data_IF_698497155520
#
_entry.id   IF_698497155520
#
_cell.length_a   1.000
_cell.length_b   1.000
_cell.length_c   1.000
_cell.angle_alpha   90.00
_cell.angle_beta   90.00
_cell.angle_gamma   90.00
#
_symmetry.space_group_name_H-M   'P 1'
#
loop_
_entity.id
_entity.type
_entity.pdbx_description
1 polymer ?
#
# COMPACT_ATOMS: atom_id res chain seq x y z
N UNK A 1 -8.39 17.84 9.80
CA UNK A 1 -7.33 18.13 10.04
C UNK A 1 -6.39 19.55 9.33
N UNK A 2 -6.32 20.49 10.09
CA UNK A 2 -6.02 21.68 8.96
C UNK A 2 -4.33 21.52 8.44
N UNK A 3 -4.46 21.40 7.20
CA UNK A 3 -3.04 21.36 6.18
C UNK A 3 -2.34 22.72 6.13
N UNK A 4 -1.23 22.27 7.60
CA UNK A 4 -0.52 24.19 8.08
C UNK A 4 0.73 24.15 6.87
N UNK A 5 0.02 24.92 5.55
CA UNK A 5 0.84 25.46 4.25
C UNK A 5 1.27 26.79 4.80
N UNK A 6 1.24 27.12 6.01
CA UNK A 6 1.79 28.03 6.77
C UNK A 6 2.88 28.55 7.29
N UNK A 7 4.23 28.15 6.69
CA UNK A 7 5.97 28.20 7.11
C UNK A 7 5.75 28.79 5.91
N UNK A 8 5.12 29.23 5.38
CA UNK A 8 5.84 29.25 4.12
C UNK A 8 6.03 30.90 3.33
N UNK A 9 5.81 32.08 3.66
CA UNK A 9 5.69 32.91 3.18
C UNK A 9 7.35 33.60 2.93
N UNK A 10 7.94 33.36 3.63
CA UNK A 10 9.65 33.91 3.66
C UNK A 10 10.74 32.54 3.34
N UNK A 11 10.73 31.49 4.14
CA UNK A 11 11.15 30.38 4.04
C UNK A 11 11.29 30.06 2.60
N UNK A 12 9.94 29.85 1.81
CA UNK A 12 9.40 29.46 0.58
C UNK A 12 10.64 29.86 -0.82
N UNK A 13 11.27 31.18 -0.42
CA UNK A 13 12.40 31.58 -1.03
C UNK A 13 13.91 31.05 -1.66
N UNK A 14 13.73 29.95 -0.44
CA UNK A 14 15.42 29.72 -0.51
C UNK A 14 15.69 28.57 -0.03
N UNK A 15 14.15 27.42 -0.36
CA UNK A 15 14.33 26.45 0.01
C UNK A 15 15.12 25.57 -0.52
N UNK A 16 15.44 25.49 -1.85
CA UNK A 16 16.40 24.87 -2.71
C UNK A 16 17.44 25.42 -2.93
N UNK A 17 18.49 24.50 -3.71
CA UNK A 17 20.02 25.00 -3.67
C UNK A 17 20.61 24.37 -5.29
N UNK A 18 21.99 24.41 -5.88
CA UNK A 18 22.33 23.86 -6.61
C UNK A 18 22.91 22.81 -6.26
N UNK A 19 23.16 21.62 -6.67
CA UNK A 19 23.78 20.73 -5.73
C UNK A 19 25.62 20.95 -5.60
N UNK A 20 26.00 20.52 -5.00
CA UNK A 20 27.33 20.26 -4.45
C UNK A 20 27.83 18.91 -5.37
N UNK A 21 29.12 19.46 -6.03
CA UNK A 21 29.93 18.50 -7.47
C UNK A 21 29.11 19.06 -8.75
N UNK A 22 28.11 20.03 -8.76
CA UNK A 22 27.34 20.24 -10.31
C UNK A 22 26.54 19.57 -10.89
N UNK A 23 25.58 19.81 -11.85
CA UNK A 23 24.70 18.58 -12.20
C UNK A 23 23.63 19.42 -12.40
N UNK A 24 22.23 19.30 -13.48
CA UNK A 24 21.19 19.81 -13.23
C UNK A 24 20.42 19.63 -12.90
N UNK A 25 19.28 20.55 -12.08
CA UNK A 25 18.21 20.29 -11.43
C UNK A 25 18.88 21.49 -9.71
N UNK A 26 17.92 21.35 -9.04
CA UNK A 26 17.81 21.50 -7.38
C UNK A 26 17.95 20.64 -6.01
N UNK A 27 18.09 20.94 -5.40
CA UNK A 27 18.23 19.87 -3.93
C UNK A 27 17.45 20.78 -2.67
N UNK A 28 16.37 20.37 -2.45
CA UNK A 28 16.23 20.76 -0.95
C UNK A 28 17.20 20.84 -0.18
N UNK A 29 17.33 22.28 0.77
CA UNK A 29 18.23 22.51 1.35
C UNK A 29 17.53 21.78 3.01
N UNK A 30 18.70 21.29 3.92
CA UNK A 30 18.79 21.43 5.02
C UNK A 30 17.66 21.74 6.17
N UNK A 31 18.49 22.56 6.29
CA UNK A 31 17.41 23.85 7.57
C UNK A 31 16.23 24.24 7.01
N UNK A 32 15.70 24.26 6.24
CA UNK A 32 14.04 24.53 5.30
C UNK A 32 13.21 23.27 6.08
N UNK A 33 13.98 22.14 5.77
CA UNK A 33 13.83 21.01 5.74
C UNK A 33 13.53 20.36 7.38
N UNK A 34 14.77 20.62 7.89
CA UNK A 34 14.70 20.57 9.44
C UNK A 34 13.66 21.44 10.44
N UNK A 35 13.39 22.39 9.73
CA UNK A 35 13.05 23.67 10.87
C UNK A 35 10.95 23.33 10.14
N UNK A 36 11.04 22.90 9.19
CA UNK A 36 9.82 22.08 9.42
C UNK A 36 8.90 20.98 10.22
N UNK A 37 10.09 20.24 10.27
CA UNK A 37 10.24 18.90 10.92
C UNK A 37 10.44 19.20 12.22
N UNK A 38 11.03 19.87 13.17
CA UNK A 38 10.86 20.83 14.35
C UNK A 38 10.09 21.43 14.83
N UNK A 39 9.00 22.23 13.58
CA UNK A 39 7.83 22.71 14.18
C UNK A 39 6.15 21.91 14.12
N UNK A 40 6.80 20.95 13.09
CA UNK A 40 5.60 19.68 13.20
C UNK A 40 5.75 18.72 14.70
N UNK A 41 7.16 18.64 14.84
CA UNK A 41 7.83 18.04 16.11
C UNK A 41 6.93 18.74 17.46
N UNK A 42 7.25 19.90 17.54
CA UNK A 42 6.87 20.54 18.82
C UNK A 42 5.26 20.64 18.73
N UNK A 43 4.78 20.89 17.77
CA UNK A 43 3.29 20.70 17.31
C UNK A 43 2.68 19.28 18.56
N UNK A 44 3.00 18.32 18.24
CA UNK A 44 3.02 16.60 18.09
C UNK A 44 2.98 16.26 19.80
N UNK A 45 4.60 17.23 20.18
CA UNK A 45 5.26 17.02 21.67
C UNK A 45 6.31 15.68 21.74
N UNK A 46 6.05 15.29 21.02
CA UNK A 46 7.55 14.33 21.27
C UNK A 46 7.73 13.78 18.99
N UNK A 47 8.72 12.98 18.98
CA UNK A 47 9.69 12.70 17.98
C UNK A 47 8.64 11.48 17.08
N UNK A 48 7.93 12.38 15.86
CA UNK A 48 7.28 11.45 15.18
C UNK A 48 7.76 10.27 14.59
N UNK A 49 6.48 9.31 13.85
CA UNK A 49 7.20 8.51 13.14
C UNK A 49 7.32 9.46 11.47
N UNK A 50 8.73 9.33 10.72
CA UNK A 50 8.86 10.26 9.75
C UNK A 50 9.02 9.27 8.58
N UNK A 51 8.38 9.10 7.53
CA UNK A 51 8.30 8.08 6.11
C UNK A 51 9.05 9.12 5.01
N UNK A 52 9.90 8.85 4.53
CA UNK A 52 10.11 9.56 3.13
C UNK A 52 10.46 8.82 1.94
N UNK A 53 9.55 9.71 1.08
CA UNK A 53 8.70 8.71 -0.12
C UNK A 53 10.15 8.88 -0.97
N UNK A 54 10.47 7.72 -1.24
CA UNK A 54 11.43 7.87 -2.02
C UNK A 54 11.82 6.16 -2.83
N UNK A 55 12.35 6.15 -4.41
CA UNK A 55 12.50 5.03 -5.02
C UNK A 55 13.61 4.24 -4.28
N UNK A 56 14.58 4.44 -3.50
CA UNK A 56 15.12 3.95 -2.65
C UNK A 56 15.16 3.33 -1.41
N UNK A 57 13.84 3.07 -0.89
CA UNK A 57 12.53 2.55 0.39
C UNK A 57 12.42 1.61 -0.33
N UNK A 58 12.48 0.57 0.89
CA UNK A 58 11.72 -0.57 0.55
C UNK A 58 10.10 -0.44 -0.13
N UNK A 59 9.41 -1.19 -0.66
CA UNK A 59 8.31 -1.38 -1.46
C UNK A 59 7.16 -1.57 -0.28
N UNK A 60 6.07 -0.77 -0.03
CA UNK A 60 4.98 -0.63 0.47
C UNK A 60 4.04 -1.66 -0.06
N UNK A 61 3.62 -2.31 1.59
CA UNK A 61 2.66 -3.16 1.65
C UNK A 61 1.47 -3.36 2.20
N UNK A 62 0.86 -3.71 2.59
CA UNK A 62 -0.12 -4.13 3.42
C UNK A 62 0.02 -4.68 4.80
N UNK A 63 1.58 -4.99 5.39
CA UNK A 63 1.75 -5.22 6.92
C UNK A 63 2.44 -3.76 6.79
N UNK A 64 3.24 -3.13 5.94
CA UNK A 64 3.97 -2.10 6.33
C UNK A 64 1.82 -0.97 6.84
N UNK A 65 1.39 -1.11 6.07
CA UNK A 65 0.10 -0.18 6.15
C UNK A 65 -0.53 -0.40 7.54
N UNK A 66 -0.13 -1.95 8.14
CA UNK A 66 -1.07 -2.42 8.76
C UNK A 66 -0.31 -1.68 10.39
N UNK A 67 0.54 -1.40 10.51
CA UNK A 67 2.25 -1.53 11.39
C UNK A 67 1.92 0.02 11.11
N UNK A 68 1.97 0.77 10.12
CA UNK A 68 2.07 2.35 10.00
C UNK A 68 0.16 2.77 11.09
N UNK A 69 -0.90 2.17 10.74
CA UNK A 69 -2.15 2.32 11.36
C UNK A 69 -2.21 1.93 12.81
N UNK A 70 -0.78 1.82 13.45
CA UNK A 70 -0.96 1.54 14.58
C UNK A 70 -0.53 3.06 15.78
N UNK A 71 0.66 3.79 14.44
CA UNK A 71 1.10 4.83 15.21
C UNK A 71 -0.18 6.06 15.33
N UNK A 72 -0.15 6.64 16.16
CA UNK A 72 -0.69 7.80 16.40
C UNK A 72 -0.54 9.33 15.66
N UNK A 73 0.62 9.32 15.51
CA UNK A 73 1.28 10.31 14.43
C UNK A 73 2.31 9.63 13.00
N UNK A 74 1.86 10.16 12.15
CA UNK A 74 2.79 9.89 11.00
C UNK A 74 2.89 11.27 10.66
N UNK A 75 4.60 11.50 9.97
CA UNK A 75 5.21 12.38 9.24
C UNK A 75 5.49 12.34 7.22
N UNK A 76 4.64 12.57 6.68
CA UNK A 76 4.88 12.36 5.48
C UNK A 76 5.67 13.44 5.04
N UNK A 77 6.44 12.61 4.34
CA UNK A 77 8.08 13.91 3.74
C UNK A 77 8.36 13.53 2.06
N UNK A 78 7.50 14.80 1.49
CA UNK A 78 7.88 14.82 0.13
C UNK A 78 8.69 15.40 -0.23
N UNK A 79 9.67 14.52 -1.35
CA UNK A 79 10.75 15.44 -1.64
C UNK A 79 10.02 16.20 -3.15
N UNK A 80 11.03 16.97 -3.54
CA UNK A 80 10.97 17.49 -5.06
C UNK A 80 12.34 18.06 -5.35
N UNK A 81 12.52 18.33 -6.74
CA UNK A 81 13.22 18.33 -7.68
C UNK A 81 14.34 17.15 -7.86
N UNK A 82 15.72 17.29 -7.36
CA UNK A 82 16.25 15.88 -8.11
C UNK A 82 16.60 14.85 -5.74
N UNK A 83 16.16 15.78 -5.36
CA UNK A 83 16.32 15.40 -3.77
C UNK A 83 15.81 16.07 -2.43
N UNK A 84 16.47 15.46 -1.70
CA UNK A 84 16.71 16.67 0.26
C UNK A 84 18.28 16.20 0.62
N UNK A 85 18.75 17.13 0.93
CA UNK A 85 20.03 17.12 1.36
C UNK A 85 19.82 16.07 1.91
N UNK A 86 20.99 14.95 1.89
CA UNK A 86 21.30 13.57 2.44
C UNK A 86 21.73 14.23 4.61
N UNK A 87 22.03 15.04 4.66
CA UNK A 87 22.73 15.16 6.03
C UNK A 87 20.94 15.39 6.90
N UNK A 88 20.03 15.76 6.67
CA UNK A 88 18.68 16.63 7.10
C UNK A 88 17.58 14.78 7.01
N UNK A 89 18.45 14.00 5.93
CA UNK A 89 17.22 12.85 5.76
C UNK A 89 17.60 12.11 7.30
N UNK A 90 19.23 11.61 6.69
CA UNK A 90 19.56 11.02 8.13
C UNK A 90 19.45 11.22 9.62
N UNK A 91 19.33 12.91 9.50
CA UNK A 91 18.70 13.14 10.84
C UNK A 91 17.31 12.40 11.44
N UNK A 92 16.04 12.84 10.68
CA UNK A 92 14.95 12.99 10.87
C UNK A 92 14.17 11.69 10.12
N UNK A 93 14.19 10.76 9.27
CA UNK A 93 13.78 10.27 8.93
C UNK A 93 13.80 8.32 9.44
N UNK A 94 12.28 8.27 9.67
CA UNK A 94 12.98 6.45 10.58
C UNK A 94 12.51 5.81 9.21
N UNK A 95 11.24 6.21 8.06
CA UNK A 95 10.94 4.77 6.95
C UNK A 95 11.42 5.53 5.96
N UNK A 96 12.27 4.84 4.88
CA UNK A 96 12.46 5.23 3.27
C UNK A 96 11.47 4.04 3.08
N UNK A 97 10.23 4.91 2.27
CA UNK A 97 9.36 4.05 1.54
C UNK A 97 8.94 4.14 0.34
N UNK A 98 8.79 3.54 -0.89
CA UNK A 98 8.43 3.29 -2.35
C UNK A 98 7.44 2.82 -2.58
N UNK A 99 6.60 3.35 -3.51
CA UNK A 99 5.41 2.33 -3.92
C UNK A 99 5.61 1.76 -5.48
N UNK A 100 6.81 1.73 -5.91
CA UNK A 100 7.35 0.57 -6.66
C UNK A 100 8.45 1.23 -7.29
N UNK A 101 8.29 0.15 -8.46
CA UNK A 101 10.28 0.51 -9.27
C UNK A 101 9.57 1.73 -10.08
N UNK A 102 9.36 2.90 -10.39
CA UNK A 102 9.07 3.94 -11.26
C UNK A 102 9.32 5.27 -10.21
N UNK A 103 9.95 6.49 -11.09
CA UNK A 103 10.12 7.72 -11.00
C UNK A 103 8.91 8.58 -11.20
N UNK A 104 8.09 9.39 -9.70
CA UNK A 104 7.28 10.26 -10.15
C UNK A 104 8.18 11.47 -9.85
N UNK A 105 7.54 12.62 -9.83
CA UNK A 105 7.93 14.14 -10.25
C UNK A 105 8.14 14.59 -8.77
N UNK A 106 7.26 14.09 -7.81
CA UNK A 106 7.22 14.23 -6.54
C UNK A 106 6.41 13.24 -5.15
N UNK A 107 6.62 13.24 -4.22
CA UNK A 107 6.43 12.24 -3.36
C UNK A 107 4.88 12.81 -2.68
N UNK A 108 4.40 13.79 -3.30
CA UNK A 108 2.49 13.86 -2.85
C UNK A 108 1.71 12.86 -3.09
N UNK A 109 2.10 12.26 -4.60
CA UNK A 109 1.19 10.95 -4.83
C UNK A 109 1.11 9.65 -4.07
N UNK A 110 2.39 9.21 -3.85
CA UNK A 110 2.57 8.00 -3.24
C UNK A 110 2.64 8.46 -1.58
N UNK A 111 2.30 9.75 -1.67
CA UNK A 111 1.55 9.63 0.16
C UNK A 111 0.62 9.42 0.22
N UNK A 112 -0.52 10.12 -0.80
CA UNK A 112 -1.75 9.73 -0.92
C UNK A 112 -1.68 8.58 -0.97
N UNK A 113 -1.22 8.00 -2.11
CA UNK A 113 -1.69 6.29 -1.72
C UNK A 113 -1.23 5.64 -0.31
N UNK A 114 -0.38 5.71 0.59
CA UNK A 114 -0.02 5.28 1.59
C UNK A 114 -1.42 5.52 2.74
N UNK A 115 -1.55 7.12 2.36
CA UNK A 115 -2.42 7.64 3.59
C UNK A 115 -3.72 7.29 3.27
N UNK A 116 -4.31 6.68 2.11
CA UNK A 116 -5.61 5.93 2.02
C UNK A 116 -5.78 4.74 2.37
N UNK A 117 -4.03 4.07 2.21
CA UNK A 117 -4.17 2.41 2.33
C UNK A 117 -4.19 2.38 3.86
N UNK A 118 -3.91 3.14 4.89
CA UNK A 118 -3.11 3.00 6.05
C UNK A 118 -4.69 3.50 7.05
N UNK A 119 -5.44 4.51 6.23
CA UNK A 119 -6.59 5.24 7.14
C UNK A 119 -7.23 4.13 6.97
N UNK A 120 -7.91 3.49 5.90
CA UNK A 120 -8.74 2.11 6.01
C UNK A 120 -8.64 1.22 7.18
N UNK A 121 -7.23 1.00 7.47
CA UNK A 121 -7.02 0.50 8.90
C UNK A 121 -6.98 1.06 10.08
N UNK A 122 -7.44 2.45 10.04
CA UNK A 122 -7.56 2.64 11.42
C UNK A 122 -8.64 2.43 11.86
N UNK A 123 -9.53 2.07 13.26
CA UNK A 123 -10.83 1.90 13.28
C UNK A 123 -11.89 2.86 13.19
N UNK A 124 -12.91 3.15 12.47
CA UNK A 124 -13.76 4.15 13.19
C UNK A 124 -13.93 4.80 11.34
N UNK A 125 -12.88 4.30 10.51
CA UNK A 125 -12.74 5.14 9.27
C UNK A 125 -13.89 4.41 8.55
N UNK A 126 -14.00 3.24 8.68
CA UNK A 126 -14.56 2.56 7.73
C UNK A 126 -16.14 2.31 8.14
N UNK A 127 -17.18 2.49 7.50
CA UNK A 127 -18.26 2.52 7.84
C UNK A 127 -18.78 0.41 8.23
N UNK A 128 -18.32 -0.65 7.57
CA UNK A 128 -17.88 -1.31 7.95
C UNK A 128 -16.55 -2.50 8.31
N UNK A 129 -16.46 -2.14 9.46
CA UNK A 129 -15.17 -2.91 10.17
C UNK A 129 -14.64 -4.15 9.41
N UNK A 130 -15.96 -5.28 8.83
CA UNK A 130 -16.11 -6.26 8.78
C UNK A 130 -15.25 -6.54 6.66
N UNK A 131 -15.82 -5.77 6.01
CA UNK A 131 -15.22 -5.02 4.90
C UNK A 131 -13.62 -5.43 4.67
N UNK A 132 -12.69 -4.77 5.67
CA UNK A 132 -11.66 -5.32 5.85
C UNK A 132 -10.88 -6.57 6.33
N UNK A 133 -11.71 -7.21 6.62
CA UNK A 133 -10.97 -8.20 7.31
C UNK A 133 -11.07 -9.86 6.18
N UNK A 134 -11.71 -9.42 4.54
CA UNK A 134 -12.12 -10.14 3.34
C UNK A 134 -11.34 -9.83 2.31
N UNK A 135 -10.90 -8.79 2.95
CA UNK A 135 -10.29 -7.76 1.09
C UNK A 135 -8.61 -8.85 0.68
N UNK A 136 -8.53 -8.21 -0.13
CA UNK A 136 -7.06 -9.01 -1.16
C UNK A 136 -5.75 -8.49 0.52
N UNK A 137 -4.96 -9.64 0.01
CA UNK A 137 -3.67 -9.52 0.95
C UNK A 137 -3.92 -9.78 2.48
N UNK A 138 -5.17 -9.68 3.04
CA UNK A 138 -5.33 -10.94 4.03
C UNK A 138 -5.13 -12.02 3.84
N UNK A 139 -4.34 -12.53 5.08
CA UNK A 139 -3.89 -13.55 4.90
C UNK A 139 -3.09 -14.33 4.08
N UNK A 140 -2.39 -13.30 3.03
CA UNK A 140 -1.75 -13.51 1.83
C UNK A 140 -2.36 -13.95 0.64
N UNK A 141 -3.53 -13.86 0.62
CA UNK A 141 -4.64 -14.52 -0.45
C UNK A 141 -5.49 -13.16 -1.22
N UNK A 142 -5.40 -13.34 -2.41
CA UNK A 142 -6.60 -12.74 -3.54
C UNK A 142 -8.19 -12.78 -2.72
N UNK A 143 -8.79 -11.81 -2.54
CA UNK A 143 -10.54 -11.93 -2.63
C UNK A 143 -10.70 -12.58 -3.81
N UNK A 144 -12.32 -13.34 -3.01
CA UNK A 144 -13.19 -14.17 -3.83
C UNK A 144 -13.48 -13.05 -4.89
N UNK A 145 -14.57 -14.04 -6.24
CA UNK A 145 -14.87 -12.86 -7.06
C UNK A 145 -16.49 -12.44 -6.57
N UNK A 146 -16.90 -11.35 -6.94
CA UNK A 146 -18.08 -10.81 -6.55
C UNK A 146 -18.84 -11.04 -8.21
N UNK A 147 -20.30 -11.10 -7.24
CA UNK A 147 -21.21 -10.85 -8.74
C UNK A 147 -22.50 -9.59 -7.80
N UNK A 148 -23.06 -9.45 -9.06
CA UNK A 148 -24.29 -8.37 -8.44
C UNK A 148 -25.32 -9.22 -9.60
N UNK A 149 -26.23 -8.37 -9.40
CA UNK A 149 -27.56 -8.17 -10.31
C UNK A 149 -27.14 -8.00 -11.38
N UNK A 150 -28.14 -8.65 -12.49
CA UNK A 150 -28.74 -9.31 -12.83
C UNK A 150 -28.03 -10.86 -12.50
N UNK A 151 -29.20 -12.09 -11.79
CA UNK A 151 -28.51 -13.39 -11.94
C UNK A 151 -27.82 -14.25 -13.10
N UNK A 152 -28.31 -13.63 -14.35
CA UNK A 152 -27.90 -14.40 -15.33
C UNK A 152 -27.36 -13.22 -16.20
N UNK A 153 -26.13 -12.83 -17.03
CA UNK A 153 -25.80 -11.62 -18.05
C UNK A 153 -24.90 -12.49 -18.55
N UNK A 154 -24.81 -12.08 -20.23
CA UNK A 154 -24.45 -12.60 -21.35
C UNK A 154 -24.33 -14.09 -21.10
N UNK A 155 -25.54 -15.17 -21.17
CA UNK A 155 -25.37 -16.06 -20.69
C UNK A 155 -24.30 -17.08 -19.39
N UNK A 156 -23.76 -15.89 -18.97
CA UNK A 156 -23.03 -16.81 -17.66
C UNK A 156 -23.91 -16.05 -16.50
N UNK A 157 -23.86 -17.15 -15.63
CA UNK A 157 -24.53 -17.10 -14.32
C UNK A 157 -24.31 -17.19 -13.02
N UNK A 158 -24.35 -16.68 -12.36
CA UNK A 158 -24.10 -16.15 -10.79
C UNK A 158 -24.11 -17.97 -10.41
N UNK A 159 -23.02 -18.42 -10.05
CA UNK A 159 -23.04 -19.40 -9.14
C UNK A 159 -23.95 -20.04 -7.93
N UNK A 160 -24.74 -20.87 -7.88
CA UNK A 160 -25.55 -21.51 -7.54
C UNK A 160 -25.59 -21.29 -6.12
N UNK A 161 -24.04 -21.85 -5.51
CA UNK A 161 -24.11 -21.80 -3.62
C UNK A 161 -24.37 -20.20 -3.06
N UNK A 162 -24.21 -18.97 -3.99
CA UNK A 162 -24.39 -17.59 -3.66
C UNK A 162 -25.36 -17.29 -3.49
N UNK A 163 -26.67 -18.21 -4.29
CA UNK A 163 -27.83 -17.76 -4.21
C UNK A 163 -28.84 -19.16 -2.88
N UNK A 164 -27.83 -20.00 -2.63
CA UNK A 164 -28.54 -20.86 -1.82
C UNK A 164 -29.05 -20.37 -0.41
N UNK A 165 -28.42 -19.02 -0.01
CA UNK A 165 -28.69 -19.11 1.62
C UNK A 165 -27.90 -19.62 2.23
N UNK A 166 -26.81 -20.44 2.27
CA UNK A 166 -26.58 -21.32 2.85
C UNK A 166 -25.07 -20.54 3.40
N UNK A 167 -24.88 -19.46 4.61
CA UNK A 167 -24.08 -19.34 4.91
C UNK A 167 -22.19 -19.73 5.17
N UNK A 168 -22.33 -21.05 5.67
CA UNK A 168 -21.15 -22.03 5.62
C UNK A 168 -21.06 -22.62 4.55
N UNK A 169 -21.78 -22.53 3.54
CA UNK A 169 -21.41 -23.06 2.08
C UNK A 169 -20.71 -22.26 1.25
N UNK A 170 -21.43 -20.75 1.52
CA UNK A 170 -20.93 -19.71 0.86
C UNK A 170 -19.20 -19.29 1.55
N UNK A 171 -19.21 -19.08 2.58
CA UNK A 171 -17.48 -18.75 3.48
C UNK A 171 -16.92 -19.74 2.51
N UNK A 172 -16.84 -21.16 2.79
CA UNK A 172 -16.44 -22.19 1.86
C UNK A 172 -16.07 -21.41 0.77
N UNK A 173 -17.22 -21.82 -0.23
CA UNK A 173 -16.48 -21.45 -1.49
C UNK A 173 -16.08 -20.32 -1.98
N UNK A 174 -15.96 -18.81 -0.97
CA UNK A 174 -15.32 -17.62 -1.36
C UNK A 174 -14.20 -17.93 -0.54
N UNK A 175 -13.54 -18.79 0.35
CA UNK A 175 -12.44 -19.14 0.24
C UNK A 175 -11.49 -20.28 -0.71
N UNK A 176 -12.42 -21.13 -1.01
CA UNK A 176 -12.11 -21.54 -2.20
C UNK A 176 -11.52 -21.04 -3.78
N UNK A 177 -12.44 -20.20 -3.54
CA UNK A 177 -11.94 -19.15 -4.62
C UNK A 177 -10.82 -18.16 -4.59
N UNK A 178 -10.88 -17.53 -3.32
CA UNK A 178 -9.68 -17.03 -3.24
C UNK A 178 -8.53 -17.65 -3.14
N UNK A 179 -7.89 -19.14 -2.66
CA UNK A 179 -7.16 -19.77 -3.21
C UNK A 179 -6.68 -20.07 -5.04
N UNK A 180 -8.00 -20.56 -5.40
CA UNK A 180 -8.18 -20.55 -6.75
C UNK A 180 -7.86 -19.42 -7.54
N UNK A 181 -8.10 -18.28 -7.12
CA UNK A 181 -7.57 -16.92 -7.70
C UNK A 181 -5.88 -16.61 -7.72
N UNK A 182 -6.08 -17.21 -6.32
CA UNK A 182 -3.95 -16.50 -5.97
C UNK A 182 -3.21 -17.38 -6.61
N UNK A 183 -4.11 -18.75 -6.93
CA UNK A 183 -2.55 -19.53 -7.79
C UNK A 183 -2.52 -18.79 -9.09
N UNK A 184 -4.04 -18.85 -9.43
CA UNK A 184 -4.14 -18.13 -11.21
C UNK A 184 -3.42 -16.95 -11.21
N UNK A 185 -3.15 -15.90 -10.58
CA UNK A 185 -2.72 -14.45 -10.56
C UNK A 185 -1.66 -13.67 -9.83
N UNK A 186 -1.64 -14.31 -8.75
CA UNK A 186 -0.51 -14.21 -7.65
C UNK A 186 0.04 -15.37 -6.57
N UNK A 187 0.78 -16.22 -7.98
CA UNK A 187 1.30 -17.36 -6.90
C UNK A 187 2.11 -17.43 -5.90
N UNK A 188 2.95 -16.18 -5.72
CA UNK A 188 3.88 -15.64 -4.93
C UNK A 188 3.52 -15.57 -3.35
N UNK A 189 2.10 -14.97 -3.47
CA UNK A 189 1.22 -15.01 -2.32
C UNK A 189 1.29 -15.97 -1.39
N UNK A 190 1.00 -17.55 -2.24
CA UNK A 190 0.58 -18.54 -1.62
C UNK A 190 1.45 -19.34 -0.68
N UNK A 191 2.83 -18.65 -0.82
CA UNK A 191 3.95 -19.34 -0.14
C UNK A 191 4.00 -18.97 0.97
N UNK A 192 3.61 -17.73 1.41
CA UNK A 192 3.05 -17.00 2.80
C UNK A 192 1.56 -16.85 3.31
N UNK A 193 0.92 -17.87 2.67
CA UNK A 193 -0.72 -17.86 3.27
C UNK A 193 -0.39 -19.36 4.43
N UNK A 194 -1.43 -19.18 4.84
CA UNK A 194 -1.89 -20.09 6.06
C UNK A 194 -2.77 -20.80 5.61
N UNK A 195 -2.65 -22.07 4.40
CA UNK A 195 -3.77 -22.92 3.86
C UNK A 195 -3.25 -23.61 4.44
N UNK A 196 -4.71 -24.74 4.70
CA UNK A 196 -4.90 -26.35 5.21
C UNK A 196 -4.51 -27.35 3.93
N UNK A 197 -4.03 -28.12 4.20
CA UNK A 197 -3.55 -29.30 3.42
C UNK A 197 -4.69 -29.67 1.95
N UNK A 198 -5.74 -29.39 2.78
CA UNK A 198 -7.17 -29.27 1.05
C UNK A 198 -6.86 -28.19 0.06
N UNK A 199 -6.45 -27.18 0.32
CA UNK A 199 -6.12 -25.53 0.06
C UNK A 199 -4.75 -25.48 -0.33
N UNK A 200 -3.92 -26.39 0.16
CA UNK A 200 -2.44 -26.50 -0.73
C UNK A 200 -2.77 -27.42 -1.64
N UNK A 201 -3.47 -28.92 -1.66
CA UNK A 201 -3.45 -29.41 -2.58
C UNK A 201 -4.60 -28.54 -3.89
N UNK A 202 -5.07 -27.94 -3.86
CA UNK A 202 -6.20 -27.30 -4.70
C UNK A 202 -5.21 -26.10 -5.26
N UNK A 203 -4.77 -25.61 -4.59
CA UNK A 203 -3.62 -24.67 -5.23
C UNK A 203 -2.48 -25.19 -6.14
N UNK A 204 -2.13 -26.38 -5.70
CA UNK A 204 -1.36 -26.84 -6.86
C UNK A 204 -1.90 -27.49 -7.80
N UNK A 205 -3.33 -28.28 -8.09
CA UNK A 205 -3.42 -28.54 -8.99
C UNK A 205 -3.94 -27.26 -10.24
N UNK A 206 -4.52 -25.88 -9.55
CA UNK A 206 -4.57 -24.80 -10.19
C UNK A 206 -2.83 -24.41 -11.05
N UNK A 207 -2.50 -24.57 -9.97
CA UNK A 207 -0.68 -24.32 -10.82
C UNK A 207 -0.22 -25.28 -12.07
N UNK A 208 -0.71 -26.20 -12.02
CA UNK A 208 -0.22 -27.07 -12.86
C UNK A 208 -1.20 -27.49 -14.21
N UNK A 209 -2.36 -26.87 -14.14
CA UNK A 209 -3.00 -27.03 -14.83
C UNK A 209 -2.37 -25.65 -15.89
N UNK A 210 -2.34 -24.55 -15.44
CA UNK A 210 -1.90 -23.10 -15.88
C UNK A 210 -0.42 -23.70 -16.35
N UNK A 211 0.68 -24.60 -15.66
CA UNK A 211 1.93 -24.60 -16.95
C UNK A 211 1.38 -25.60 -18.13
N UNK A 212 0.62 -26.41 -17.68
CA UNK A 212 0.07 -27.86 -18.89
C UNK A 212 -0.50 -26.21 -20.26
N UNK A 213 -1.79 -25.50 -19.80
CA UNK A 213 -2.64 -24.76 -20.85
C UNK A 213 -1.27 -23.63 -21.50
N UNK A 214 -0.07 -22.72 -20.78
CA UNK A 214 1.06 -22.41 -21.31
C UNK A 214 2.17 -22.81 -22.37
N UNK A 215 1.66 -24.29 -22.06
CA UNK A 215 2.76 -25.22 -22.68
C UNK A 215 2.26 -25.79 -24.02
N UNK A 216 0.91 -25.54 -24.26
CA UNK A 216 -0.06 -25.92 -25.52
C UNK A 216 -0.05 -24.56 -25.99
N UNK A 217 0.47 -23.53 -25.71
CA UNK A 217 -0.38 -22.27 -26.84
C UNK A 217 1.35 -21.78 -27.72
N UNK A 218 2.24 -22.27 -27.07
CA UNK A 218 4.04 -22.16 -27.86
C UNK A 218 3.91 -23.50 -28.63
#
# INVERSE_FOLDING_TARGET
TPLYSSAASDVYKRQDDTPYGGGAGMVMQAAPVYGAYEAVKEQIGYRPRVIYLTPQGSTFSQPMAEEFAKEQDLVFLCGHYEGIDERVLEEIVTDYVSIGDYVLTGGELPAMVMMDAISRLVPGVLHNEASAEFESFQGNLLEHPHYSRPEVWHEKRVPEVLLSGHHANIEKWRREQSVIRTAERRPDLLEKADLSAKEKALADRCLAEKKLAFTQEV
#
